data_IF_616725796717
#
_entry.id   IF_616725796717
#
_cell.length_a   1.000
_cell.length_b   1.000
_cell.length_c   1.000
_cell.angle_alpha   90.00
_cell.angle_beta   90.00
_cell.angle_gamma   90.00
#
_symmetry.space_group_name_H-M   'P 1'
#
loop_
_entity.id
_entity.type
_entity.pdbx_description
1 polymer ?
#
# COMPACT_ATOMS: atom_id res chain seq x y z
N UNK A 1 -43.60 -25.74 38.09
CA UNK A 1 -43.34 -24.55 37.69
C UNK A 1 -42.10 -24.24 38.15
N UNK A 2 -41.52 -23.84 37.19
CA UNK A 2 -40.15 -23.02 37.40
C UNK A 2 -38.77 -23.44 36.66
N UNK A 3 -38.59 -23.80 35.28
CA UNK A 3 -37.84 -23.90 33.77
C UNK A 3 -37.57 -22.08 34.08
N UNK A 4 -36.11 -21.92 33.46
CA UNK A 4 -35.20 -21.50 33.06
C UNK A 4 -34.90 -19.77 33.94
N UNK A 5 -33.78 -20.20 34.14
CA UNK A 5 -33.01 -18.77 34.35
C UNK A 5 -31.53 -19.23 33.30
N UNK A 6 -31.48 -19.91 32.32
CA UNK A 6 -30.50 -20.48 31.33
C UNK A 6 -30.67 -19.43 30.28
N UNK A 7 -30.52 -18.19 30.27
CA UNK A 7 -30.74 -17.35 28.77
C UNK A 7 -30.25 -16.13 29.04
N UNK A 8 -29.28 -15.76 30.24
CA UNK A 8 -28.46 -14.66 30.15
C UNK A 8 -27.18 -14.89 29.91
N UNK A 9 -26.53 -16.12 30.02
CA UNK A 9 -24.98 -16.16 30.22
C UNK A 9 -24.46 -16.81 28.22
N UNK A 10 -25.20 -16.68 27.69
CA UNK A 10 -24.98 -16.92 25.98
C UNK A 10 -24.47 -16.03 24.95
N UNK A 11 -25.09 -14.48 25.32
CA UNK A 11 -24.41 -12.92 24.42
C UNK A 11 -23.17 -12.90 25.10
N UNK A 12 -22.68 -13.31 25.65
CA UNK A 12 -21.17 -12.62 26.68
C UNK A 12 -20.04 -13.61 25.35
N UNK A 13 -20.01 -14.48 24.78
CA UNK A 13 -18.57 -15.06 24.52
C UNK A 13 -18.91 -15.21 22.87
N UNK A 14 -19.80 -14.74 22.26
CA UNK A 14 -20.05 -14.35 20.57
C UNK A 14 -19.38 -13.18 19.98
N UNK A 15 -18.74 -12.46 21.35
CA UNK A 15 -18.20 -10.98 20.92
C UNK A 15 -16.41 -11.11 20.89
N UNK A 16 -16.21 -12.25 20.48
CA UNK A 16 -14.28 -12.25 20.81
C UNK A 16 -14.21 -13.07 19.70
N UNK A 17 -14.80 -13.14 18.49
CA UNK A 17 -13.84 -13.90 17.41
C UNK A 17 -14.54 -13.48 16.00
N UNK A 18 -14.05 -11.91 16.16
CA UNK A 18 -14.22 -11.12 14.82
C UNK A 18 -12.84 -10.00 14.83
N UNK A 19 -11.71 -10.41 15.27
CA UNK A 19 -10.34 -9.96 15.00
C UNK A 19 -9.81 -10.72 13.77
N UNK A 20 -10.94 -10.86 12.55
CA UNK A 20 -10.79 -11.22 10.92
C UNK A 20 -9.17 -10.65 10.81
N UNK A 21 -7.84 -11.25 11.08
CA UNK A 21 -6.99 -10.72 10.22
C UNK A 21 -7.24 -10.54 9.42
N UNK A 22 -6.58 -9.06 9.05
CA UNK A 22 -6.70 -8.58 7.17
C UNK A 22 -5.73 -9.47 6.67
N UNK A 23 -6.39 -10.00 5.51
CA UNK A 23 -4.97 -10.31 4.70
C UNK A 23 -4.55 -9.17 4.03
N UNK A 24 -3.13 -8.69 4.31
CA UNK A 24 -2.39 -7.61 4.32
C UNK A 24 -1.80 -7.87 2.67
N UNK A 25 -1.61 -7.06 1.57
CA UNK A 25 -1.24 -7.55 0.38
C UNK A 25 0.44 -7.16 0.66
N UNK A 26 0.82 -7.90 0.05
CA UNK A 26 2.28 -8.16 -0.21
C UNK A 26 3.00 -6.93 -1.04
N UNK A 27 2.32 -6.85 -2.09
CA UNK A 27 2.46 -6.19 -3.33
C UNK A 27 2.40 -4.74 -3.13
N UNK A 28 1.01 -4.27 -2.10
CA UNK A 28 0.42 -3.42 -2.06
C UNK A 28 0.27 -2.70 -0.61
N UNK A 29 0.77 -1.80 0.22
CA UNK A 29 1.49 -1.87 1.65
C UNK A 29 0.57 -0.69 2.08
N UNK A 30 -0.36 -0.33 3.06
CA UNK A 30 -0.24 0.67 3.98
C UNK A 30 0.37 1.08 4.73
N UNK A 31 0.18 1.75 5.79
CA UNK A 31 0.95 2.21 6.76
C UNK A 31 0.34 1.28 8.12
N UNK A 32 0.73 0.43 9.20
CA UNK A 32 0.19 -0.09 10.09
C UNK A 32 0.58 0.60 11.32
N UNK A 33 -0.98 0.53 12.08
CA UNK A 33 -1.05 1.10 13.57
C UNK A 33 -0.24 -0.10 14.29
N UNK A 34 0.72 0.09 15.65
CA UNK A 34 0.76 1.48 16.25
C UNK A 34 1.86 2.26 15.40
N UNK A 35 2.85 1.85 14.26
CA UNK A 35 4.37 1.65 14.49
C UNK A 35 3.92 2.91 12.96
N UNK A 36 3.50 4.47 13.28
CA UNK A 36 2.84 5.30 11.95
C UNK A 36 4.04 6.45 12.34
N UNK A 37 5.10 6.64 13.47
CA UNK A 37 5.77 7.81 13.43
C UNK A 37 7.10 7.76 12.57
N UNK A 38 7.71 9.04 12.57
CA UNK A 38 8.90 8.71 12.31
C UNK A 38 9.88 10.37 13.06
N UNK A 39 11.19 10.33 13.01
CA UNK A 39 11.67 11.82 13.38
C UNK A 39 12.18 12.57 12.32
N UNK A 40 12.44 13.54 11.84
CA UNK A 40 13.34 14.36 11.17
C UNK A 40 13.84 15.72 11.80
N UNK A 41 15.07 15.93 11.44
CA UNK A 41 16.64 16.83 11.91
C UNK A 41 15.53 17.87 12.22
N UNK A 42 14.36 18.55 11.04
CA UNK A 42 14.49 19.54 10.95
C UNK A 42 12.82 19.32 10.96
N UNK A 43 11.87 18.93 10.29
CA UNK A 43 10.84 18.13 10.14
C UNK A 43 9.65 17.94 11.39
N UNK A 44 10.46 17.30 12.71
CA UNK A 44 10.38 17.21 14.05
C UNK A 44 9.26 15.44 13.94
N UNK A 45 8.19 15.57 14.45
CA UNK A 45 7.21 14.29 14.52
C UNK A 45 6.12 14.48 13.05
N UNK A 46 6.70 12.88 12.25
CA UNK A 46 5.78 13.18 11.37
C UNK A 46 5.24 11.37 11.79
N UNK A 47 3.99 12.10 11.25
CA UNK A 47 3.02 11.04 11.18
C UNK A 47 2.52 10.71 9.77
N UNK A 48 2.81 9.08 9.74
CA UNK A 48 2.90 8.48 7.99
C UNK A 48 1.56 7.54 7.78
N UNK A 49 0.60 7.96 9.19
CA UNK A 49 -1.01 7.15 8.96
C UNK A 49 -1.89 8.33 9.67
N UNK A 50 -1.92 9.56 8.59
CA UNK A 50 -2.55 10.81 9.34
C UNK A 50 -4.00 10.24 9.17
N UNK A 51 -5.07 10.64 9.98
CA UNK A 51 -6.68 10.25 9.65
C UNK A 51 -7.00 11.12 8.35
N UNK A 52 -7.46 10.58 7.84
CA UNK A 52 -8.18 10.66 6.33
C UNK A 52 -6.98 10.67 4.91
N UNK A 53 -6.17 10.76 5.21
CA UNK A 53 -5.13 10.42 4.17
C UNK A 53 -3.37 9.62 4.69
N UNK A 54 -3.84 8.50 3.98
CA UNK A 54 -2.91 7.46 3.90
C UNK A 54 -1.95 7.20 3.28
N UNK A 55 -0.93 6.77 3.51
CA UNK A 55 0.35 6.32 2.82
C UNK A 55 0.09 4.82 1.93
N UNK A 56 -0.12 4.88 0.30
CA UNK A 56 0.26 3.10 -0.15
C UNK A 56 1.69 3.44 -0.56
N UNK A 57 2.18 2.41 -0.26
CA UNK A 57 3.86 1.59 -0.70
C UNK A 57 3.24 0.44 -2.19
N UNK A 58 3.44 0.54 -2.88
CA UNK A 58 3.76 -0.25 -3.89
C UNK A 58 4.95 -0.58 -4.75
N UNK A 59 5.21 -1.81 -5.55
CA UNK A 59 6.82 -2.12 -6.15
C UNK A 59 7.50 -1.21 -6.65
N UNK A 60 6.87 0.06 -6.96
CA UNK A 60 7.36 1.39 -7.68
C UNK A 60 7.45 2.86 -7.07
N UNK A 61 6.23 2.65 -5.95
CA UNK A 61 5.94 4.18 -5.73
C UNK A 61 5.53 3.58 -4.68
N UNK A 62 5.80 5.34 -3.36
CA UNK A 62 4.95 5.45 -2.29
C UNK A 62 4.36 6.60 -2.70
N UNK A 63 2.98 6.38 -2.35
CA UNK A 63 2.25 7.82 -2.48
C UNK A 63 0.78 8.05 -1.69
N UNK A 64 0.55 9.14 -1.35
CA UNK A 64 -0.54 9.91 -0.60
C UNK A 64 0.47 10.82 0.01
N UNK A 65 -0.22 10.80 1.48
CA UNK A 65 0.10 12.27 2.47
C UNK A 65 0.70 11.75 3.98
N UNK A 66 2.07 12.59 3.94
CA UNK A 66 1.72 12.63 5.72
C UNK A 66 1.83 13.99 5.96
N UNK A 67 1.94 13.85 7.48
CA UNK A 67 1.96 15.36 8.80
C UNK A 67 2.85 15.44 9.25
N UNK A 68 3.47 16.89 9.30
CA UNK A 68 4.07 16.61 10.41
C UNK A 68 3.25 18.26 10.73
N UNK A 69 3.83 18.24 12.55
CA UNK A 69 3.24 19.05 13.54
C UNK A 69 3.62 20.25 13.30
N UNK A 70 5.22 20.16 12.51
CA UNK A 70 5.93 21.67 12.42
C UNK A 70 5.53 22.76 11.03
N UNK A 71 5.68 21.98 10.00
CA UNK A 71 5.68 22.24 8.14
C UNK A 71 4.60 21.75 7.80
N UNK A 72 3.30 20.83 8.24
CA UNK A 72 2.12 20.73 7.93
C UNK A 72 2.10 19.67 7.03
N UNK A 73 1.16 19.63 5.56
CA UNK A 73 0.90 18.44 4.67
C UNK A 73 2.12 18.15 3.70
N UNK A 74 2.88 17.33 3.60
CA UNK A 74 3.82 17.00 2.77
C UNK A 74 3.40 15.71 2.03
N UNK A 75 3.63 15.87 0.49
CA UNK A 75 3.01 15.04 -0.74
C UNK A 75 3.77 14.05 -0.78
N UNK A 76 3.72 12.85 -0.98
CA UNK A 76 4.40 11.66 -1.17
C UNK A 76 4.65 11.19 -2.96
N UNK A 77 3.45 11.96 -3.86
CA UNK A 77 3.17 11.95 -5.22
C UNK A 77 2.75 12.88 -5.92
N UNK A 78 4.16 13.86 -6.29
CA UNK A 78 3.42 15.47 -6.92
C UNK A 78 3.33 14.88 -8.34
N UNK A 79 2.91 15.35 -8.93
CA UNK A 79 2.52 14.88 -10.34
C UNK A 79 3.52 15.56 -11.31
N UNK A 80 4.01 16.92 -10.70
CA UNK A 80 4.63 17.61 -11.82
C UNK A 80 6.19 17.53 -11.72
N UNK A 81 6.71 16.69 -11.76
CA UNK A 81 8.20 15.81 -11.59
C UNK A 81 8.74 15.20 -10.13
N UNK A 82 8.08 15.01 -9.20
CA UNK A 82 8.48 14.62 -8.10
C UNK A 82 8.17 12.92 -7.40
N UNK A 83 7.77 12.62 -6.67
CA UNK A 83 7.18 11.08 -5.81
C UNK A 83 8.61 10.77 -5.33
N UNK A 84 7.93 9.89 -4.34
CA UNK A 84 9.02 8.80 -3.82
C UNK A 84 8.77 7.54 -4.70
N UNK A 85 9.92 7.14 -4.90
CA UNK A 85 9.86 5.70 -5.58
C UNK A 85 10.30 5.07 -4.74
N UNK A 86 9.76 3.42 -4.84
CA UNK A 86 10.03 2.15 -4.13
C UNK A 86 10.53 1.21 -5.32
N UNK A 87 11.57 0.37 -4.70
CA UNK A 87 12.20 -0.76 -5.20
C UNK A 87 11.33 -1.90 -5.30
N UNK A 88 11.68 -2.88 -5.83
CA UNK A 88 11.20 -4.22 -5.56
C UNK A 88 12.23 -5.10 -4.08
N UNK A 89 12.68 -4.27 -4.00
CA UNK A 89 13.76 -4.57 -2.55
C UNK A 89 13.52 -4.02 -1.63
N UNK A 90 12.84 -3.01 -1.99
CA UNK A 90 11.94 -1.99 -0.68
C UNK A 90 12.78 -0.51 -1.09
N UNK A 91 13.83 -0.60 -1.31
CA UNK A 91 14.69 0.80 -1.47
C UNK A 91 13.82 2.24 -2.11
N UNK A 92 13.99 2.87 -1.46
CA UNK A 92 12.99 3.94 -1.45
C UNK A 92 13.85 5.50 -2.02
N UNK A 93 13.54 6.22 -3.50
CA UNK A 93 13.92 7.05 -3.80
C UNK A 93 13.15 8.51 -4.38
N UNK A 94 13.70 9.02 -4.71
CA UNK A 94 12.44 10.75 -5.62
C UNK A 94 12.52 11.25 -4.33
N UNK A 95 11.67 11.88 -4.32
CA UNK A 95 11.40 13.41 -3.63
C UNK A 95 9.84 13.89 -3.28
N UNK A 96 9.57 13.52 -1.91
CA UNK A 96 8.22 14.56 -1.95
C UNK A 96 8.27 15.77 -1.94
N UNK A 97 7.10 16.28 -1.82
CA UNK A 97 6.98 18.01 -1.91
C UNK A 97 5.91 18.60 -0.47
N UNK A 98 6.50 19.68 0.34
CA UNK A 98 6.14 20.47 1.24
C UNK A 98 5.79 21.81 1.06
N UNK A 99 4.98 22.36 1.18
CA UNK A 99 4.51 23.76 0.92
C UNK A 99 5.73 24.60 1.75
N UNK A 100 6.05 24.37 2.86
CA UNK A 100 6.45 24.85 3.81
C UNK A 100 8.10 24.53 3.86
N UNK A 101 7.98 23.70 3.24
CA UNK A 101 9.64 23.83 3.20
C UNK A 101 10.65 23.34 2.03
N UNK A 102 9.30 22.58 0.76
CA UNK A 102 10.04 22.30 -0.65
C UNK A 102 10.15 20.71 -0.70
N UNK A 103 11.01 20.51 -1.27
CA UNK A 103 11.53 19.37 -1.77
C UNK A 103 12.18 18.54 -0.25
N UNK A 104 11.49 17.43 -0.38
CA UNK A 104 12.47 16.35 0.58
C UNK A 104 12.07 15.12 0.19
N UNK A 105 14.15 14.94 0.46
CA UNK A 105 15.24 13.69 -0.57
C UNK A 105 14.46 12.56 0.14
N UNK A 106 13.68 11.19 -0.36
CA UNK A 106 13.92 9.85 0.51
C UNK A 106 14.70 9.04 0.19
N UNK A 107 15.56 8.98 -1.17
CA UNK A 107 16.72 8.35 -1.01
C UNK A 107 17.53 8.45 0.64
N UNK A 108 17.91 6.48 0.49
CA UNK A 108 18.75 6.46 1.70
C UNK A 108 17.76 5.48 2.30
N UNK A 109 16.58 5.72 2.30
CA UNK A 109 16.14 5.24 3.48
C UNK A 109 15.95 3.91 3.01
N UNK A 110 14.91 3.06 3.53
CA UNK A 110 14.23 1.78 2.41
C UNK A 110 13.65 0.63 3.59
N UNK A 111 12.58 -0.13 2.84
CA UNK A 111 11.72 -1.10 3.61
C UNK A 111 12.11 -2.49 4.03
N UNK A 112 12.27 -2.85 5.33
CA UNK A 112 13.32 -4.08 5.54
C UNK A 112 11.63 -5.31 5.64
N UNK A 113 12.37 -6.40 5.22
CA UNK A 113 11.95 -7.79 5.23
C UNK A 113 10.62 -8.22 5.89
N UNK A 114 10.45 -7.28 7.05
CA UNK A 114 9.60 -7.28 7.95
C UNK A 114 8.64 -6.13 7.90
N UNK A 115 8.54 -5.36 6.83
CA UNK A 115 7.89 -4.53 6.52
C UNK A 115 8.07 -3.00 7.47
N UNK A 116 9.44 -2.84 8.53
CA UNK A 116 9.50 -1.47 8.71
C UNK A 116 10.12 -1.01 7.87
N UNK A 117 10.23 0.51 7.71
CA UNK A 117 10.89 1.76 7.08
C UNK A 117 12.17 1.71 7.96
N UNK A 118 13.33 1.71 7.31
CA UNK A 118 14.59 1.79 8.05
C UNK A 118 15.41 2.98 7.17
N UNK A 119 16.51 3.13 7.71
CA UNK A 119 17.60 3.83 7.52
C UNK A 119 17.41 5.48 7.92
N UNK A 120 18.00 6.56 7.34
CA UNK A 120 17.93 7.62 6.91
C UNK A 120 18.56 8.34 6.08
N UNK A 121 17.36 9.12 5.49
CA UNK A 121 17.33 9.91 4.41
C UNK A 121 18.66 10.65 3.88
N UNK A 122 18.08 10.93 3.24
CA UNK A 122 19.50 11.81 2.33
C UNK A 122 19.63 13.50 2.78
N UNK A 123 20.21 14.14 3.13
CA UNK A 123 19.70 15.66 3.62
C UNK A 123 19.17 16.06 2.50
N UNK A 124 18.21 16.81 2.80
CA UNK A 124 18.08 17.90 1.78
C UNK A 124 17.67 19.50 2.19
N UNK A 125 18.69 20.46 1.40
CA UNK A 125 18.94 21.69 1.75
C UNK A 125 17.53 22.60 2.81
N UNK A 126 16.43 21.93 2.63
CA UNK A 126 15.64 22.60 3.47
C UNK A 126 14.62 21.89 4.71
N UNK A 127 14.92 20.63 4.43
CA UNK A 127 13.78 19.66 5.47
C UNK A 127 14.67 18.47 6.02
N UNK A 128 16.27 19.12 5.96
CA UNK A 128 16.63 18.09 6.75
C UNK A 128 16.59 16.49 6.04
N UNK A 129 17.09 15.63 7.08
CA UNK A 129 17.15 14.14 6.89
C UNK A 129 15.65 13.92 8.14
N UNK A 130 15.17 12.54 7.64
CA UNK A 130 14.19 11.61 7.96
C UNK A 130 14.86 10.86 9.10
N UNK A 131 14.67 10.30 10.16
CA UNK A 131 15.19 8.63 10.95
C UNK A 131 13.65 7.92 10.97
N UNK A 132 14.33 7.03 10.49
CA UNK A 132 13.07 6.17 10.80
C UNK A 132 13.72 4.94 11.89
N UNK A 133 14.73 5.28 12.45
CA UNK A 133 15.41 4.31 13.02
C UNK A 133 15.76 4.95 14.86
N UNK A 134 14.70 5.78 15.12
CA UNK A 134 15.13 6.66 16.28
C UNK A 134 14.47 5.96 17.00
N UNK A 135 14.83 6.13 19.13
CA UNK A 135 14.78 5.65 19.95
C UNK A 135 13.04 5.05 20.29
N UNK A 136 12.06 6.37 20.24
CA UNK A 136 10.81 6.68 19.96
C UNK A 136 9.96 6.39 18.87
N UNK A 137 10.55 6.49 17.61
CA UNK A 137 9.98 6.35 16.46
C UNK A 137 10.43 5.05 15.47
N UNK A 138 8.74 4.50 14.89
CA UNK A 138 8.58 3.73 14.39
C UNK A 138 7.86 3.72 13.07
N UNK A 139 8.06 3.35 11.85
CA UNK A 139 7.38 3.29 10.64
C UNK A 139 7.16 1.47 10.29
N UNK A 140 6.19 1.08 10.06
CA UNK A 140 6.02 -0.01 9.29
C UNK A 140 4.47 -0.43 8.56
N UNK A 141 5.26 -1.05 7.53
CA UNK A 141 3.93 -1.24 6.40
C UNK A 141 3.90 -2.45 6.70
N UNK A 142 2.42 -3.39 5.60
CA UNK A 142 2.28 -4.57 5.32
C UNK A 142 2.47 -4.86 3.89
N UNK A 143 3.15 -3.75 2.89
CA UNK A 143 4.08 -4.34 1.66
C UNK A 143 5.49 -5.02 2.27
N UNK A 144 5.66 -5.96 1.23
CA UNK A 144 6.59 -7.05 1.66
C UNK A 144 7.87 -6.76 0.60
N UNK A 145 8.95 -6.66 0.21
CA UNK A 145 9.88 -6.94 -0.64
C UNK A 145 9.80 -8.31 -1.49
N UNK A 146 10.09 -8.21 -2.78
CA UNK A 146 9.31 -9.31 -3.85
C UNK A 146 10.22 -10.34 -3.24
N UNK A 147 11.34 -10.55 -2.77
CA UNK A 147 12.01 -11.76 -2.41
C UNK A 147 11.16 -12.43 -1.02
N UNK A 148 10.73 -11.60 -0.46
CA UNK A 148 10.06 -12.12 1.11
C UNK A 148 8.35 -12.66 0.63
N UNK A 149 7.75 -12.10 0.06
CA UNK A 149 6.74 -12.63 -0.66
C UNK A 149 6.14 -14.06 -0.72
N UNK A 150 5.45 -14.59 -0.18
CA UNK A 150 5.42 -15.94 -0.27
C UNK A 150 4.50 -15.77 -1.59
N UNK A 151 5.07 -16.95 -2.66
CA UNK A 151 4.51 -17.37 -3.70
C UNK A 151 3.73 -18.00 -3.03
N UNK A 152 2.05 -17.81 -3.65
CA UNK A 152 1.01 -18.81 -3.09
C UNK A 152 1.16 -20.03 -3.86
N UNK A 153 2.35 -20.70 -3.73
CA UNK A 153 2.48 -22.30 -3.99
C UNK A 153 3.50 -23.14 -3.50
N UNK A 154 3.13 -24.20 -3.04
CA UNK A 154 3.98 -25.47 -2.64
C UNK A 154 3.78 -26.30 -1.33
N UNK A 155 2.76 -26.33 -0.86
CA UNK A 155 2.00 -27.75 -0.66
C UNK A 155 2.61 -28.92 -1.14
N UNK A 156 3.74 -29.41 -0.73
CA UNK A 156 4.41 -30.74 -1.45
C UNK A 156 3.62 -31.76 -2.13
N UNK A 157 3.42 -32.08 -3.27
CA UNK A 157 3.01 -33.35 -3.18
C UNK A 157 3.12 -33.82 -4.86
N UNK A 158 4.04 -35.20 -5.18
CA UNK A 158 4.47 -36.28 -5.58
C UNK A 158 3.97 -35.91 -7.70
N UNK A 159 4.49 -36.12 -8.31
CA UNK A 159 4.04 -36.29 -9.53
C UNK A 159 2.26 -36.89 -9.67
N UNK A 160 1.45 -36.41 -10.29
CA UNK A 160 0.42 -36.94 -11.32
C UNK A 160 -0.01 -36.58 -12.40
N UNK A 161 0.05 -36.76 -13.69
CA UNK A 161 -0.42 -35.59 -14.60
C UNK A 161 -1.92 -35.35 -14.95
N UNK A 162 -1.47 -34.17 -15.94
CA UNK A 162 -3.15 -34.00 -16.23
C UNK A 162 -3.95 -32.90 -16.15
N UNK A 163 -4.22 -31.54 -16.28
CA UNK A 163 -4.97 -30.90 -16.86
C UNK A 163 -4.27 -29.55 -17.21
N UNK A 164 -3.78 -28.94 -18.43
CA UNK A 164 -3.85 -27.44 -18.57
C UNK A 164 -4.41 -26.44 -17.85
N UNK A 165 -4.14 -25.72 -16.74
CA UNK A 165 -5.40 -24.77 -16.39
C UNK A 165 -4.67 -23.26 -17.37
N UNK A 166 -5.84 -22.67 -18.21
CA UNK A 166 -5.46 -21.76 -18.58
C UNK A 166 -5.65 -20.59 -17.10
N UNK A 167 -5.02 -19.72 -17.45
CA UNK A 167 -4.93 -18.85 -15.79
C UNK A 167 -5.99 -18.22 -16.77
N UNK A 168 -7.69 -18.16 -15.68
CA UNK A 168 -8.83 -17.29 -16.09
C UNK A 168 -8.38 -15.44 -16.10
N UNK A 169 -8.20 -15.38 -17.41
CA UNK A 169 -7.55 -13.88 -17.36
C UNK A 169 -9.60 -13.10 -17.41
N UNK A 170 -9.12 -12.56 -16.21
CA UNK A 170 -10.38 -11.75 -15.68
C UNK A 170 -10.79 -10.48 -15.86
N UNK A 171 -11.69 -10.38 -16.87
CA UNK A 171 -11.91 -8.58 -17.55
C UNK A 171 -11.40 -7.94 -16.90
N UNK A 172 -11.19 -6.95 -16.35
CA UNK A 172 -10.77 -5.73 -15.46
C UNK A 172 -9.92 -5.77 -14.43
N UNK A 173 -9.27 -6.96 -14.49
CA UNK A 173 -8.09 -7.73 -13.39
C UNK A 173 -6.95 -6.53 -13.75
N UNK A 174 -6.67 -5.42 -13.91
CA UNK A 174 -5.74 -5.20 -14.40
C UNK A 174 -4.54 -5.08 -13.09
N UNK A 175 -4.58 -5.68 -11.92
CA UNK A 175 -3.32 -5.42 -11.11
C UNK A 175 -2.94 -7.16 -11.31
N UNK A 176 -3.77 -7.81 -11.90
CA UNK A 176 -3.67 -9.18 -11.96
C UNK A 176 -3.30 -10.08 -10.80
N UNK A 177 -4.05 -9.42 -9.80
CA UNK A 177 -4.41 -9.68 -8.55
C UNK A 177 -5.84 -11.60 -8.04
N UNK A 178 -6.43 -11.72 -9.79
CA UNK A 178 -7.49 -12.16 -9.89
C UNK A 178 -8.64 -12.24 -9.13
N UNK A 179 -8.59 -10.72 -8.68
CA UNK A 179 -10.12 -10.13 -8.49
C UNK A 179 -10.25 -8.95 -9.40
N UNK A 180 -11.82 -8.30 -9.57
CA UNK A 180 -11.65 -7.10 -9.80
C UNK A 180 -12.08 -6.15 -8.62
N UNK A 181 -11.65 -4.85 -8.39
CA UNK A 181 -12.14 -4.88 -7.07
C UNK A 181 -11.42 -3.29 -7.08
N UNK A 182 -11.81 -2.54 -6.00
CA UNK A 182 -11.42 -0.88 -6.35
C UNK A 182 -9.83 -0.45 -6.38
N UNK A 183 -8.75 -2.02 -5.73
CA UNK A 183 -7.78 -1.50 -6.59
C UNK A 183 -7.41 -1.81 -7.83
N UNK A 184 -7.74 -2.21 -9.26
CA UNK A 184 -8.09 -2.55 -10.17
C UNK A 184 -8.56 -0.46 -10.81
N UNK A 185 -9.36 -0.23 -10.12
CA UNK A 185 -10.63 1.06 -10.12
C UNK A 185 -9.29 2.44 -10.00
N UNK A 186 -8.27 2.11 -9.05
CA UNK A 186 -7.21 2.80 -8.64
C UNK A 186 -6.09 3.14 -9.96
N UNK A 187 -6.09 1.42 -10.77
CA UNK A 187 -4.79 1.62 -11.41
C UNK A 187 -5.77 2.19 -12.71
N UNK A 188 -6.81 1.89 -12.89
CA UNK A 188 -7.73 2.09 -14.34
C UNK A 188 -7.91 4.21 -14.04
N UNK A 189 -7.70 4.63 -12.98
CA UNK A 189 -7.56 6.01 -12.71
C UNK A 189 -6.01 6.78 -12.55
N UNK A 190 -5.16 5.94 -12.39
CA UNK A 190 -3.92 6.14 -12.74
C UNK A 190 -3.73 6.50 -14.20
N UNK A 191 -4.33 5.74 -14.70
CA UNK A 191 -4.23 5.67 -16.60
C UNK A 191 -4.74 6.32 -17.17
N UNK A 192 -5.32 6.57 -16.56
CA UNK A 192 -7.07 7.79 -17.16
C UNK A 192 -6.39 8.67 -18.24
N UNK A 193 -7.17 8.62 -19.55
CA UNK A 193 -6.81 9.44 -20.62
C UNK A 193 -5.25 8.54 -21.49
N UNK A 194 -4.69 7.98 -20.70
CA UNK A 194 -3.66 7.69 -21.02
C UNK A 194 -3.74 6.31 -22.34
N UNK A 195 -2.64 6.13 -23.52
CA UNK A 195 -2.77 5.20 -24.29
C UNK A 195 -1.78 3.63 -23.65
N UNK A 196 -1.93 3.22 -22.03
CA UNK A 196 -1.53 2.64 -21.39
C UNK A 196 -2.28 1.39 -21.39
N UNK A 197 -1.81 0.11 -22.27
CA UNK A 197 -2.51 -1.07 -22.58
C UNK A 197 -2.79 -2.11 -20.96
N UNK A 198 -2.36 -2.03 -20.00
CA UNK A 198 -2.68 -2.14 -18.83
C UNK A 198 -4.04 -1.99 -18.29
N UNK A 199 -4.54 -0.87 -18.68
CA UNK A 199 -5.56 0.23 -18.40
C UNK A 199 -6.88 0.12 -19.73
N UNK A 200 -6.15 0.03 -20.84
CA UNK A 200 -6.96 0.15 -21.84
C UNK A 200 -7.58 -1.30 -22.01
N UNK A 201 -8.51 -1.72 -21.88
CA UNK A 201 -9.57 -3.11 -21.24
C UNK A 201 -9.66 -3.35 -22.73
N UNK A 202 -10.56 -2.28 -23.53
CA UNK A 202 -11.36 -2.47 -24.79
C UNK A 202 -10.48 -2.58 -25.99
N UNK A 203 -9.29 -2.21 -25.62
CA UNK A 203 -8.03 -2.31 -26.49
C UNK A 203 -8.29 -1.06 -27.79
N UNK A 204 -9.12 -0.22 -27.99
CA UNK A 204 -9.68 0.98 -28.39
C UNK A 204 -8.35 2.17 -28.30
N UNK A 205 -7.39 2.12 -27.41
CA UNK A 205 -6.04 2.91 -27.44
C UNK A 205 -6.48 4.03 -26.84
N UNK A 206 -7.12 4.33 -26.20
CA UNK A 206 -7.09 5.04 -24.64
C UNK A 206 -7.68 4.29 -23.52
N UNK A 207 -7.35 5.07 -22.29
CA UNK A 207 -8.16 4.50 -21.10
C UNK A 207 -9.20 5.44 -21.13
N UNK A 208 -10.55 5.26 -20.83
CA UNK A 208 -11.14 6.61 -20.65
C UNK A 208 -12.58 5.61 -19.96
N UNK A 209 -14.15 6.03 -20.15
CA UNK A 209 -14.99 5.56 -19.58
C UNK A 209 -15.70 4.75 -20.27
N UNK A 210 -15.28 3.73 -21.14
CA UNK A 210 -15.14 2.54 -22.14
C UNK A 210 -14.56 1.25 -21.28
N UNK A 211 -13.49 1.53 -20.42
CA UNK A 211 -12.70 0.78 -19.62
C UNK A 211 -13.19 0.72 -17.92
N UNK A 212 -13.19 2.05 -18.21
CA UNK A 212 -14.22 2.17 -16.57
C UNK A 212 -15.45 0.90 -17.01
N UNK A 213 -16.22 1.39 -17.89
CA UNK A 213 -17.30 0.09 -17.71
C UNK A 213 -16.82 -1.45 -17.60
N UNK A 214 -16.09 -1.77 -18.62
CA UNK A 214 -15.87 -2.55 -18.80
C UNK A 214 -14.80 -3.28 -17.25
N UNK A 215 -14.00 -2.53 -16.76
CA UNK A 215 -14.01 -2.59 -15.10
C UNK A 215 -15.28 -3.11 -14.25
N UNK A 216 -16.42 -2.50 -14.57
CA UNK A 216 -17.61 -2.68 -13.71
C UNK A 216 -17.97 -3.92 -13.94
N UNK A 217 -17.96 -4.90 -14.97
CA UNK A 217 -18.66 -6.22 -15.03
C UNK A 217 -18.30 -7.05 -14.82
N UNK A 218 -16.52 -6.54 -14.20
CA UNK A 218 -15.74 -8.03 -13.63
C UNK A 218 -15.91 -7.76 -11.67
N UNK A 219 -16.44 -6.02 -11.40
CA UNK A 219 -16.42 -5.78 -9.80
C UNK A 219 -16.73 -6.67 -9.09
N UNK A 220 -16.24 -7.54 -7.91
CA UNK A 220 -16.18 -8.47 -6.73
C UNK A 220 -16.07 -7.99 -5.52
#
# INVERSE_FOLDING_TARGET
MGYSFINFLIFLTVFWMLSGGALASESLGVIEQPNSFAWGDVLGWINFAPALAGVVISDTNVVGKIWSNSYGWINLGPLASGGVGNTCSGELSGRAWSESLGWINFAGAYIDETGFLRGMTNPSVSSGRINFECEDCSVRTDWRPCSSRQTPLGGGSSASAGVPFTPLVLTGDISADGAVDIFDFNLLMIDWGTVNKRSDINSDGAVDIFDFNLLMVGWK
#
